data_IF_677042079339
#
_entry.id   IF_677042079339
#
_cell.length_a   1.000
_cell.length_b   1.000
_cell.length_c   1.000
_cell.angle_alpha   90.00
_cell.angle_beta   90.00
_cell.angle_gamma   90.00
#
_symmetry.space_group_name_H-M   'P 1'
#
loop_
_entity.id
_entity.type
_entity.pdbx_description
1 polymer ?
#
# COMPACT_ATOMS: atom_id res chain seq x y z
N UNK A 1 -12.45 3.74 27.31
CA UNK A 1 -11.41 4.78 26.75
C UNK A 1 -11.03 4.74 25.35
N UNK A 2 -11.85 5.24 24.67
CA UNK A 2 -11.54 4.91 22.98
C UNK A 2 -10.34 5.59 22.73
N UNK A 3 -9.73 4.99 21.97
CA UNK A 3 -8.20 5.87 21.47
C UNK A 3 -8.52 5.98 20.23
N UNK A 4 -9.24 7.09 19.84
CA UNK A 4 -9.69 7.80 18.86
C UNK A 4 -9.18 7.31 17.70
N UNK A 5 -10.03 6.91 16.73
CA UNK A 5 -9.36 6.18 14.75
C UNK A 5 -8.85 7.66 14.25
N UNK A 6 -9.13 8.87 14.90
CA UNK A 6 -8.23 10.66 14.30
C UNK A 6 -7.07 10.04 14.03
N UNK A 7 -6.21 9.48 15.54
CA UNK A 7 -5.19 9.75 15.68
C UNK A 7 -3.99 8.79 14.61
N UNK A 8 -5.33 7.75 13.54
CA UNK A 8 -4.60 6.68 13.67
C UNK A 8 -4.61 7.41 11.65
N UNK A 9 -5.31 8.27 11.27
CA UNK A 9 -5.65 8.99 10.20
C UNK A 9 -4.84 9.77 10.04
N UNK A 10 -4.41 10.63 11.31
CA UNK A 10 -3.15 11.45 11.44
C UNK A 10 -2.12 10.97 11.22
N UNK A 11 -1.83 10.22 11.69
CA UNK A 11 -0.33 9.49 11.52
C UNK A 11 -0.02 8.79 9.90
N UNK A 12 -0.95 8.25 9.51
CA UNK A 12 -0.90 7.29 8.14
C UNK A 12 -0.88 8.67 7.60
N UNK A 13 -1.70 9.41 7.07
CA UNK A 13 -1.84 11.05 6.01
C UNK A 13 -0.69 11.65 6.07
N UNK A 14 0.56 11.57 6.33
CA UNK A 14 1.43 12.08 6.06
C UNK A 14 2.61 11.53 6.04
N UNK A 15 2.51 10.04 6.18
CA UNK A 15 3.75 9.12 6.18
C UNK A 15 3.92 7.98 4.50
N UNK A 16 2.90 8.36 3.58
CA UNK A 16 3.35 7.28 2.96
C UNK A 16 3.96 8.09 1.16
N UNK A 17 5.31 8.27 1.61
CA UNK A 17 5.84 8.60 0.45
C UNK A 17 6.50 7.14 -0.31
N UNK A 18 6.15 7.46 -1.40
CA UNK A 18 6.59 6.46 -2.11
C UNK A 18 7.72 5.31 -2.34
N UNK A 19 8.86 6.59 -2.49
CA UNK A 19 10.21 5.94 -1.75
C UNK A 19 9.94 4.47 -1.23
N UNK A 20 9.55 5.00 0.15
CA UNK A 20 9.98 4.95 1.70
C UNK A 20 9.05 3.48 1.67
N UNK A 21 7.20 3.53 1.14
CA UNK A 21 6.55 2.58 0.53
C UNK A 21 6.96 1.48 0.02
N UNK A 22 7.61 1.72 -1.16
CA UNK A 22 7.88 0.66 -2.05
C UNK A 22 9.14 -0.28 -1.36
N UNK A 23 9.89 0.74 -0.52
CA UNK A 23 11.36 -0.02 -0.09
C UNK A 23 10.73 -1.11 1.25
N UNK A 24 9.80 -0.42 2.05
CA UNK A 24 9.30 -1.59 2.88
C UNK A 24 8.62 -2.56 2.52
N UNK A 25 7.57 -2.54 1.28
CA UNK A 25 6.50 -3.28 1.20
C UNK A 25 7.04 -3.94 0.00
N UNK A 26 7.93 -3.66 -0.76
CA UNK A 26 8.78 -4.41 -1.91
C UNK A 26 8.11 -4.92 -3.02
N UNK A 27 6.91 -4.06 -3.72
CA UNK A 27 6.24 -5.09 -4.56
C UNK A 27 6.48 -5.38 -6.06
N UNK A 28 6.13 -6.43 -6.06
CA UNK A 28 6.30 -7.14 -7.32
C UNK A 28 6.28 -6.62 -8.62
N UNK A 29 6.99 -6.02 -9.47
CA UNK A 29 6.81 -5.71 -10.80
C UNK A 29 6.88 -6.70 -12.18
N UNK A 30 6.42 -6.88 -12.69
CA UNK A 30 6.46 -7.44 -14.18
C UNK A 30 5.58 -6.61 -15.14
N UNK A 31 6.14 -7.30 -16.44
CA UNK A 31 5.87 -7.16 -17.88
C UNK A 31 4.54 -8.18 -17.96
N UNK A 32 3.54 -7.81 -18.58
CA UNK A 32 2.44 -8.47 -18.59
C UNK A 32 1.80 -8.06 -20.01
N UNK A 33 1.59 -9.03 -21.27
CA UNK A 33 1.44 -8.36 -22.13
C UNK A 33 2.13 -7.09 -22.88
N UNK A 34 1.25 -5.97 -23.27
CA UNK A 34 2.27 -4.72 -23.22
C UNK A 34 1.92 -3.39 -22.65
N UNK A 35 1.85 -4.06 -21.34
CA UNK A 35 2.17 -2.97 -20.00
C UNK A 35 2.51 -3.56 -19.12
N UNK A 36 2.86 -2.95 -17.76
CA UNK A 36 3.64 -3.35 -16.71
C UNK A 36 2.26 -3.24 -15.52
N UNK A 37 3.02 -4.49 -14.86
CA UNK A 37 2.06 -4.70 -13.63
C UNK A 37 2.78 -4.63 -12.28
N UNK A 38 2.38 -4.21 -11.64
CA UNK A 38 2.87 -4.00 -10.04
C UNK A 38 1.71 -4.00 -9.33
N UNK A 39 2.30 -4.76 -8.14
CA UNK A 39 1.61 -5.37 -6.94
C UNK A 39 1.90 -6.46 -5.52
N UNK A 40 1.54 -6.09 -4.80
CA UNK A 40 1.65 -6.50 -3.27
C UNK A 40 0.34 -7.48 -2.73
N UNK A 41 0.40 -8.64 -1.80
CA UNK A 41 -0.30 -9.03 -1.61
C UNK A 41 -0.92 -10.64 -2.45
N UNK A 42 -1.39 -11.50 -1.60
CA UNK A 42 -1.69 -12.63 -2.24
C UNK A 42 -3.09 -13.16 -2.91
N UNK A 43 -3.97 -13.02 -1.75
CA UNK A 43 -5.81 -13.60 -2.08
C UNK A 43 -6.35 -11.77 -2.27
N UNK A 44 -6.14 -10.71 -1.77
CA UNK A 44 -6.58 -9.39 -1.34
C UNK A 44 -5.25 -8.75 -2.10
N UNK A 45 -5.16 -8.45 -3.06
CA UNK A 45 -3.73 -8.09 -3.79
C UNK A 45 -3.91 -6.41 -4.09
N UNK A 46 -2.96 -5.43 -3.69
CA UNK A 46 -3.22 -4.19 -4.63
C UNK A 46 -2.31 -3.79 -5.56
N UNK A 47 -3.17 -3.55 -6.85
CA UNK A 47 -2.73 -3.45 -8.39
C UNK A 47 -1.96 -2.43 -8.47
N UNK A 48 -0.84 -2.31 -9.07
CA UNK A 48 -0.67 -1.24 -10.15
C UNK A 48 -0.67 -1.10 -11.80
N UNK A 49 -1.16 -0.36 -12.59
CA UNK A 49 -0.66 -0.36 -14.32
C UNK A 49 0.12 0.62 -14.62
N UNK A 50 0.45 0.40 -15.55
CA UNK A 50 1.49 1.24 -16.47
C UNK A 50 2.07 1.02 -17.97
N UNK A 51 2.22 1.80 -18.48
CA UNK A 51 3.07 1.40 -20.05
C UNK A 51 4.60 1.52 -19.67
N UNK A 52 5.20 1.97 -18.72
CA UNK A 52 6.12 2.07 -17.90
C UNK A 52 6.03 1.80 -16.84
N UNK A 53 7.25 0.95 -15.98
CA UNK A 53 7.75 0.17 -14.76
C UNK A 53 6.91 1.11 -14.11
N UNK A 54 7.64 3.14 -14.03
CA UNK A 54 7.52 3.74 -13.24
C UNK A 54 5.59 4.13 -13.17
N UNK A 55 5.09 4.13 -14.01
CA UNK A 55 3.74 4.31 -14.06
C UNK A 55 3.20 2.81 -13.02
N UNK A 56 3.42 1.57 -13.46
CA UNK A 56 2.75 1.04 -12.76
C UNK A 56 3.02 0.66 -11.33
N UNK A 57 4.12 1.72 -10.70
CA UNK A 57 4.67 1.88 -8.96
C UNK A 57 3.43 2.85 -8.96
N UNK A 58 3.48 3.63 -9.67
CA UNK A 58 2.97 4.99 -9.00
C UNK A 58 1.39 4.80 -8.74
N UNK A 59 1.22 4.18 -9.77
CA UNK A 59 -0.56 3.56 -9.96
C UNK A 59 -0.69 2.62 -8.98
N UNK A 60 0.18 1.77 -8.09
CA UNK A 60 0.14 0.68 -7.48
C UNK A 60 0.10 1.99 -6.06
N UNK A 61 0.63 2.53 -5.56
CA UNK A 61 1.06 3.89 -4.72
C UNK A 61 -0.13 4.77 -4.43
N UNK A 62 -0.71 5.11 -5.54
CA UNK A 62 -2.10 5.72 -5.44
C UNK A 62 -3.61 4.65 -4.83
N UNK A 63 -3.51 3.24 -5.60
CA UNK A 63 -4.22 2.17 -4.90
C UNK A 63 -4.21 1.97 -3.35
N UNK A 64 -2.83 2.06 -3.30
CA UNK A 64 -2.46 1.93 -1.95
C UNK A 64 -2.55 2.57 -0.93
N UNK A 65 -2.66 4.18 -1.00
CA UNK A 65 -2.87 5.37 -0.49
C UNK A 65 -3.94 5.73 -0.24
N UNK A 66 -5.10 5.04 -1.33
CA UNK A 66 -6.77 4.87 -1.44
C UNK A 66 -7.36 3.71 -0.10
N UNK A 67 -6.13 2.18 -0.09
CA UNK A 67 -6.97 1.63 0.98
C UNK A 67 -6.62 1.84 2.26
N UNK A 68 -5.27 2.38 2.36
CA UNK A 68 -5.15 3.21 3.56
C UNK A 68 -5.73 4.25 4.04
N UNK A 69 -6.71 5.40 3.19
CA UNK A 69 -7.36 6.50 4.03
C UNK A 69 -8.53 5.59 4.02
N UNK A 70 -9.07 4.39 3.71
CA UNK A 70 -10.74 4.03 4.18
C UNK A 70 -10.51 2.06 5.15
N UNK A 71 -8.79 2.68 5.79
CA UNK A 71 -8.53 0.96 6.71
C UNK A 71 -9.38 1.02 7.44
N UNK A 72 -9.99 -0.27 7.33
CA UNK A 72 -10.92 -0.80 9.08
C UNK A 72 -10.37 -1.69 9.58
N UNK A 73 -11.26 -2.27 10.20
CA UNK A 73 -10.67 -3.99 11.57
C UNK A 73 -10.67 -4.90 10.68
N UNK A 74 -11.60 -5.17 9.54
CA UNK A 74 -11.40 -6.01 8.88
C UNK A 74 -10.83 -6.57 7.44
N UNK A 75 -10.15 -5.12 6.90
CA UNK A 75 -9.11 -5.32 6.33
C UNK A 75 -8.02 -6.20 6.56
N UNK A 76 -7.74 -7.21 6.87
CA UNK A 76 -6.66 -7.91 6.69
C UNK A 76 -5.49 -7.42 6.14
N UNK A 77 -5.36 -7.66 4.68
CA UNK A 77 -3.91 -6.66 4.09
C UNK A 77 -3.77 -5.45 5.09
N UNK A 78 -4.59 -4.51 4.77
CA UNK A 78 -4.73 -3.36 5.02
C UNK A 78 -4.01 -3.12 6.26
N UNK A 79 -4.28 -3.86 7.36
CA UNK A 79 -3.81 -4.45 8.63
C UNK A 79 -2.23 -4.77 8.75
N UNK A 80 -1.88 -5.39 7.83
CA UNK A 80 -0.25 -6.44 7.12
C UNK A 80 0.02 -5.11 6.83
N UNK A 81 0.52 -4.30 6.13
CA UNK A 81 0.54 -3.26 5.50
C UNK A 81 0.55 -2.09 6.50
N UNK A 82 0.00 -1.85 7.12
CA UNK A 82 0.17 -1.11 8.24
C UNK A 82 1.19 -1.19 9.18
N UNK A 83 0.84 -2.56 10.10
CA UNK A 83 2.11 -3.11 10.87
C UNK A 83 3.36 -2.89 10.25
N UNK A 84 3.54 -3.45 9.23
CA UNK A 84 5.23 -3.06 8.01
C UNK A 84 5.68 -1.51 8.16
N UNK A 85 4.86 -0.86 8.03
CA UNK A 85 4.78 0.36 7.54
C UNK A 85 4.92 1.37 9.06
N UNK A 86 4.24 0.88 10.03
CA UNK A 86 4.96 1.56 11.35
C UNK A 86 6.03 0.75 12.24
N UNK A 87 6.40 -0.29 11.24
CA UNK A 87 7.59 -1.37 12.17
C UNK A 87 7.34 -1.75 13.28
N UNK A 88 5.58 -2.14 13.50
CA UNK A 88 5.25 -2.91 14.16
C UNK A 88 5.52 -4.83 13.79
N UNK A 89 6.22 -5.27 14.56
CA UNK A 89 6.69 -6.83 14.18
C UNK A 89 5.56 -7.40 15.22
N UNK A 90 4.78 -8.13 14.19
CA UNK A 90 4.81 -9.91 15.20
C UNK A 90 5.72 -10.54 15.19
#
# INVERSE_FOLDING_TARGET
MERSNSHIHEEIGSVLELNYVYTVLTPIVFPYRKMYCCYYGISDTIFGFGSTIEESIHSWHLELCVRMSDLNEDDILGQEIKSKLLGEMW
#
